data_IF_108472081677
#
_entry.id   IF_108472081677
#
_cell.length_a   1.000
_cell.length_b   1.000
_cell.length_c   1.000
_cell.angle_alpha   90.00
_cell.angle_beta   90.00
_cell.angle_gamma   90.00
#
_symmetry.space_group_name_H-M   'P 1'
#
loop_
_entity.id
_entity.type
_entity.pdbx_description
1 polymer ?
#
# COMPACT_ATOMS: atom_id res chain seq x y z
N UNK A 1 -47.25 7.06 -8.35
CA UNK A 1 -45.47 8.12 -9.14
C UNK A 1 -44.54 7.77 -7.97
N UNK A 2 -43.66 7.20 -7.77
CA UNK A 2 -42.57 7.20 -9.19
C UNK A 2 -41.85 5.45 -9.43
N UNK A 3 -41.75 4.88 -10.64
CA UNK A 3 -41.16 3.59 -10.23
C UNK A 3 -39.73 3.83 -10.34
N UNK A 4 -39.16 2.83 -9.78
CA UNK A 4 -37.49 2.90 -9.36
C UNK A 4 -37.28 1.50 -10.30
N UNK A 5 -37.10 2.11 -11.93
CA UNK A 5 -36.89 1.47 -12.35
C UNK A 5 -35.21 1.43 -12.84
N UNK A 6 -34.47 1.72 -12.20
CA UNK A 6 -32.97 1.30 -11.89
C UNK A 6 -32.70 0.22 -12.93
N UNK A 7 -32.34 0.07 -14.00
CA UNK A 7 -31.84 -1.48 -15.30
C UNK A 7 -30.58 -1.60 -14.19
N UNK A 8 -30.93 -3.23 -14.34
CA UNK A 8 -29.30 -3.84 -13.75
C UNK A 8 -27.92 -3.55 -13.88
N UNK A 9 -27.83 -2.89 -15.32
CA UNK A 9 -26.88 -2.28 -15.65
C UNK A 9 -26.72 -1.23 -14.70
N UNK A 10 -27.00 -0.29 -14.64
CA UNK A 10 -27.08 1.53 -13.79
C UNK A 10 -26.38 0.49 -12.11
N UNK A 11 -26.71 -0.38 -11.77
CA UNK A 11 -25.91 -0.85 -10.68
C UNK A 11 -24.63 -1.60 -10.84
N UNK A 12 -24.50 -1.77 -11.85
CA UNK A 12 -22.81 -2.57 -12.45
C UNK A 12 -22.32 -1.47 -12.44
N UNK A 13 -23.02 -0.54 -13.42
CA UNK A 13 -22.29 0.92 -13.73
C UNK A 13 -21.31 1.46 -12.46
N UNK A 14 -22.51 1.74 -11.43
CA UNK A 14 -22.01 2.54 -10.17
C UNK A 14 -20.90 1.24 -9.48
N UNK A 15 -20.62 0.82 -9.60
CA UNK A 15 -20.15 -0.52 -8.75
C UNK A 15 -18.77 -0.60 -9.35
N UNK A 16 -18.64 -0.34 -10.48
CA UNK A 16 -17.38 -0.22 -11.35
C UNK A 16 -16.85 0.99 -11.35
N UNK A 17 -17.54 1.96 -11.37
CA UNK A 17 -17.61 3.63 -10.92
C UNK A 17 -16.39 3.39 -9.42
N UNK A 18 -17.19 3.03 -8.49
CA UNK A 18 -16.58 2.93 -6.71
C UNK A 18 -15.15 1.82 -6.93
N UNK A 19 -15.17 0.90 -7.86
CA UNK A 19 -13.98 -0.05 -7.89
C UNK A 19 -12.87 0.94 -8.68
N UNK A 20 -12.85 1.39 -9.68
CA UNK A 20 -12.26 2.71 -10.31
C UNK A 20 -11.54 3.70 -9.16
N UNK A 21 -12.34 4.62 -8.54
CA UNK A 21 -12.32 5.23 -7.44
C UNK A 21 -11.23 4.90 -6.43
N UNK A 22 -10.98 3.56 -5.93
CA UNK A 22 -10.12 2.97 -5.38
C UNK A 22 -8.76 2.44 -5.35
N UNK A 23 -8.25 2.81 -6.88
CA UNK A 23 -7.01 2.70 -7.32
C UNK A 23 -6.14 4.07 -6.97
N UNK A 24 -6.71 4.98 -6.06
CA UNK A 24 -5.66 5.72 -5.54
C UNK A 24 -4.20 5.59 -5.22
N UNK A 25 -2.96 5.40 -6.02
CA UNK A 25 -1.94 5.13 -5.79
C UNK A 25 -1.40 6.09 -4.63
N UNK A 26 -1.31 5.49 -2.84
CA UNK A 26 0.05 6.46 -2.57
C UNK A 26 0.80 6.43 -3.16
N UNK A 27 0.80 8.25 -3.66
CA UNK A 27 2.21 8.61 -4.10
C UNK A 27 3.43 8.58 -2.74
N UNK A 28 4.19 7.48 -2.67
CA UNK A 28 5.34 7.11 -1.94
C UNK A 28 6.22 8.73 -1.50
N UNK A 29 5.69 9.74 -0.41
CA UNK A 29 6.44 10.86 -0.19
C UNK A 29 7.53 11.00 -0.07
N UNK A 30 8.79 10.73 -0.98
CA UNK A 30 10.20 10.96 -0.63
C UNK A 30 10.45 12.33 -0.27
N UNK A 31 10.88 11.62 1.21
CA UNK A 31 11.29 12.41 2.41
C UNK A 31 13.26 12.07 2.29
N UNK A 32 13.64 13.14 1.47
CA UNK A 32 14.75 13.56 1.67
C UNK A 32 15.47 14.17 2.51
N UNK A 33 15.34 12.93 3.91
CA UNK A 33 15.97 13.66 5.14
C UNK A 33 16.87 12.15 5.86
N UNK A 34 18.32 12.82 6.34
CA UNK A 34 19.27 11.61 6.89
C UNK A 34 18.13 11.08 7.91
N UNK A 35 18.30 10.35 8.27
CA UNK A 35 17.62 9.61 9.41
C UNK A 35 18.32 9.64 10.78
N UNK A 36 18.11 10.17 11.81
CA UNK A 36 19.20 9.99 12.81
C UNK A 36 18.91 8.89 13.81
N UNK A 37 19.90 8.72 14.94
CA UNK A 37 19.48 7.68 15.66
C UNK A 37 18.48 7.94 16.29
N UNK A 38 17.54 7.22 17.04
CA UNK A 38 16.15 7.92 17.92
C UNK A 38 15.18 8.17 17.41
N UNK A 39 15.07 8.24 16.15
CA UNK A 39 14.45 8.53 14.94
C UNK A 39 13.20 7.32 15.30
N UNK A 40 11.83 7.61 14.80
CA UNK A 40 11.34 6.36 14.57
C UNK A 40 11.46 5.99 13.13
N UNK A 41 12.08 5.10 12.80
CA UNK A 41 11.63 4.42 11.35
C UNK A 41 11.13 4.36 10.70
N UNK A 42 11.62 4.41 9.26
CA UNK A 42 10.20 4.80 8.26
C UNK A 42 9.81 4.02 7.94
N UNK A 43 8.32 3.73 7.31
CA UNK A 43 7.98 2.26 7.02
C UNK A 43 8.38 2.35 5.65
N UNK A 44 8.44 0.79 4.97
CA UNK A 44 9.02 0.57 3.83
C UNK A 44 8.47 -0.60 3.84
N UNK A 45 8.19 -0.78 2.11
CA UNK A 45 7.64 -2.19 1.39
C UNK A 45 8.72 -2.80 0.68
N UNK A 46 8.92 -4.17 1.11
CA UNK A 46 9.89 -4.96 -0.03
C UNK A 46 9.33 -5.98 -0.28
N UNK A 47 9.89 -6.24 -1.59
CA UNK A 47 9.24 -7.11 -2.04
C UNK A 47 9.89 -8.47 -1.96
N UNK A 48 9.01 -9.61 -1.36
CA UNK A 48 10.07 -11.22 -1.11
C UNK A 48 10.44 -11.54 -2.14
N UNK A 49 11.59 -11.82 -2.45
CA UNK A 49 12.46 -12.55 -3.69
C UNK A 49 11.84 -13.41 -3.62
N UNK A 50 11.55 -14.16 -2.66
CA UNK A 50 11.00 -15.93 -2.89
C UNK A 50 9.43 -16.37 -3.55
N UNK A 51 8.67 -15.26 -2.24
CA UNK A 51 7.54 -15.76 -2.78
C UNK A 51 6.46 -14.42 -3.61
N UNK A 52 7.55 -13.33 -4.04
CA UNK A 52 6.92 -11.71 -4.47
C UNK A 52 5.83 -11.47 -3.49
N UNK A 53 5.69 -11.36 -2.61
CA UNK A 53 4.89 -10.96 -1.72
C UNK A 53 5.16 -9.52 -1.54
N UNK A 54 4.05 -8.75 -0.65
CA UNK A 54 5.26 -7.39 -0.10
C UNK A 54 5.01 -7.86 1.31
N UNK A 55 6.31 -7.05 2.16
CA UNK A 55 6.95 -7.28 3.22
C UNK A 55 6.47 -5.84 3.69
N UNK A 56 6.21 -5.76 5.18
CA UNK A 56 6.06 -4.37 5.48
C UNK A 56 6.99 -4.26 6.81
N UNK A 57 7.72 -3.01 7.33
CA UNK A 57 8.11 -3.07 8.49
C UNK A 57 7.26 -3.03 9.41
N UNK A 58 5.60 -2.73 9.54
CA UNK A 58 4.84 -2.51 10.31
C UNK A 58 4.50 -4.15 10.47
N UNK A 59 4.87 -5.28 9.69
CA UNK A 59 4.47 -6.85 9.96
C UNK A 59 5.07 -7.47 10.86
N UNK A 60 6.69 -6.72 11.54
CA UNK A 60 7.08 -6.79 12.30
C UNK A 60 7.62 -6.10 13.78
N UNK A 61 6.40 -5.29 14.04
CA UNK A 61 5.49 -4.56 15.62
C UNK A 61 6.09 -5.63 16.50
N UNK A 62 6.46 -4.73 17.52
CA UNK A 62 7.04 -6.02 18.75
C UNK A 62 8.56 -6.59 18.45
N UNK A 63 9.12 -6.81 17.26
CA UNK A 63 10.14 -7.45 16.96
C UNK A 63 11.10 -6.33 16.84
N UNK A 64 12.33 -6.42 17.80
CA UNK A 64 13.77 -5.92 17.28
C UNK A 64 14.10 -6.38 15.18
N UNK A 65 13.80 -5.85 14.48
CA UNK A 65 14.66 -5.83 13.69
C UNK A 65 15.60 -4.77 13.30
N UNK A 66 16.26 -6.20 12.34
CA UNK A 66 18.11 -5.38 11.72
C UNK A 66 17.83 -5.88 10.29
N UNK A 67 18.27 -4.11 9.49
CA UNK A 67 18.34 -3.99 8.23
C UNK A 67 20.05 -4.22 7.83
N UNK A 68 19.83 -5.14 7.44
CA UNK A 68 21.45 -5.63 6.27
C UNK A 68 21.49 -5.48 4.82
N UNK A 69 22.11 -4.10 4.70
CA UNK A 69 21.85 -3.53 3.35
C UNK A 69 23.25 -4.31 2.71
N UNK A 70 22.86 -5.13 1.79
CA UNK A 70 24.44 -5.74 0.87
C UNK A 70 23.69 -5.45 -0.27
N UNK A 71 25.58 -5.11 -0.92
CA UNK A 71 25.55 -5.59 -2.46
C UNK A 71 26.57 -6.14 -2.64
N UNK A 72 26.60 -6.66 -4.41
CA UNK A 72 27.06 -7.67 -4.25
C UNK A 72 28.53 -7.46 -5.70
N UNK A 73 28.68 -6.10 -5.68
CA UNK A 73 29.48 -5.49 -6.66
C UNK A 73 30.67 -5.29 -5.87
#
# INVERSE_FOLDING_TARGET
MIPNRLSIASRYLLAAVLCLAASTRVAAQSSTGYVETGDIAREFTLKNRKTGAPIQLSDYAGKIVVLDLFAYW
#
